data_IF_391298784954
#
_entry.id   IF_391298784954
#
_cell.length_a   1.000
_cell.length_b   1.000
_cell.length_c   1.000
_cell.angle_alpha   90.00
_cell.angle_beta   90.00
_cell.angle_gamma   90.00
#
_symmetry.space_group_name_H-M   'P 1'
#
loop_
_entity.id
_entity.type
_entity.pdbx_description
1 polymer ?
#
# COMPACT_ATOMS: atom_id res chain seq x y z
N UNK A 1 40.74 -39.78 28.85
CA UNK A 1 40.54 -39.88 27.28
C UNK A 1 38.94 -39.78 27.34
N UNK A 2 38.25 -39.10 26.61
CA UNK A 2 37.41 -38.37 26.24
C UNK A 2 36.10 -38.89 26.81
N UNK A 3 34.94 -38.18 27.35
CA UNK A 3 33.50 -38.36 27.27
C UNK A 3 32.53 -37.90 26.21
N UNK A 4 31.95 -39.36 25.77
CA UNK A 4 31.53 -39.33 24.37
C UNK A 4 29.87 -38.62 24.77
N UNK A 5 29.69 -37.04 24.93
CA UNK A 5 28.21 -36.22 24.81
C UNK A 5 27.42 -36.84 24.00
N UNK A 6 26.81 -37.92 24.09
CA UNK A 6 25.93 -37.72 23.16
C UNK A 6 25.04 -36.55 22.71
N UNK A 7 24.82 -36.06 21.68
CA UNK A 7 24.35 -34.44 20.56
C UNK A 7 23.00 -35.37 20.77
N UNK A 8 22.07 -35.61 21.34
CA UNK A 8 20.44 -35.83 21.29
C UNK A 8 20.39 -34.44 19.43
N UNK A 9 19.91 -35.18 19.01
CA UNK A 9 19.47 -34.34 17.62
C UNK A 9 18.12 -34.53 17.77
N UNK A 10 17.43 -33.13 18.61
CA UNK A 10 15.98 -33.53 18.63
C UNK A 10 15.48 -33.30 16.79
N UNK A 11 14.59 -33.89 16.48
CA UNK A 11 14.08 -33.54 14.85
C UNK A 11 13.66 -32.49 14.92
N UNK A 12 12.66 -31.60 15.99
CA UNK A 12 12.10 -31.10 16.22
C UNK A 12 12.75 -29.47 16.06
N UNK A 13 14.32 -29.39 16.39
CA UNK A 13 14.57 -28.29 16.20
C UNK A 13 15.24 -27.97 14.54
N UNK A 14 14.34 -28.77 13.29
CA UNK A 14 14.79 -28.14 11.96
C UNK A 14 13.97 -27.55 11.82
N UNK A 15 12.64 -26.96 12.19
CA UNK A 15 12.37 -25.63 11.62
C UNK A 15 13.46 -24.38 11.72
N UNK A 16 14.40 -24.71 11.46
CA UNK A 16 15.67 -23.85 11.01
C UNK A 16 14.92 -23.05 9.68
N UNK A 17 14.30 -21.53 10.61
CA UNK A 17 13.96 -20.70 9.77
C UNK A 17 15.41 -20.41 8.79
N UNK A 18 15.25 -20.68 7.70
CA UNK A 18 15.94 -20.53 6.47
C UNK A 18 15.26 -18.51 6.06
N UNK A 19 16.53 -17.81 7.12
CA UNK A 19 15.72 -16.57 6.64
C UNK A 19 15.49 -16.39 4.92
N UNK A 20 14.78 -16.53 4.31
CA UNK A 20 14.85 -16.03 2.83
C UNK A 20 14.39 -14.91 3.37
N UNK A 21 15.01 -13.82 2.26
CA UNK A 21 15.16 -12.91 2.22
C UNK A 21 13.66 -12.52 1.72
N UNK A 22 12.42 -11.55 1.96
CA UNK A 22 11.21 -11.04 1.51
C UNK A 22 11.26 -11.25 -0.08
N UNK A 23 10.31 -11.57 -0.67
CA UNK A 23 9.84 -11.40 -2.08
C UNK A 23 10.79 -10.14 -2.49
N UNK A 24 11.40 -9.43 -3.66
CA UNK A 24 11.66 -8.55 -4.27
C UNK A 24 10.49 -7.32 -4.41
N UNK A 25 9.20 -8.05 -4.72
CA UNK A 25 8.03 -6.92 -4.69
C UNK A 25 7.19 -6.74 -3.87
N UNK A 26 7.58 -7.19 -2.23
CA UNK A 26 7.22 -6.61 -1.13
C UNK A 26 6.98 -5.21 -1.19
N UNK A 27 8.32 -4.74 -0.78
CA UNK A 27 8.74 -3.23 -1.15
C UNK A 27 7.86 -2.36 -1.36
N UNK A 28 7.59 -2.84 -2.84
CA UNK A 28 6.60 -2.33 -3.36
C UNK A 28 5.23 -2.42 -3.31
N UNK A 29 4.47 -2.96 -2.71
CA UNK A 29 3.36 -3.63 -2.00
C UNK A 29 3.12 -2.46 -0.64
N UNK A 30 4.44 -2.39 -0.12
CA UNK A 30 4.22 -1.48 0.98
C UNK A 30 3.71 -0.04 0.65
N UNK A 31 5.11 0.20 -0.20
CA UNK A 31 4.99 1.65 -0.88
C UNK A 31 3.26 2.13 -1.40
N UNK A 32 2.75 0.77 -2.33
CA UNK A 32 1.27 0.95 -2.83
C UNK A 32 0.45 1.18 -1.47
N UNK A 33 0.26 -0.03 -0.67
CA UNK A 33 -0.17 0.12 0.64
C UNK A 33 -0.01 1.63 1.61
N UNK A 34 0.96 2.36 1.41
CA UNK A 34 1.31 3.43 1.85
C UNK A 34 0.18 4.88 0.88
N UNK A 35 0.67 4.32 -0.38
CA UNK A 35 -0.11 5.78 -1.08
C UNK A 35 -1.46 5.73 -0.62
N UNK A 36 -1.97 4.41 -0.89
CA UNK A 36 -3.55 3.87 -0.58
C UNK A 36 -4.26 4.39 0.79
N UNK A 37 -3.01 4.42 1.65
CA UNK A 37 -3.33 5.22 3.04
C UNK A 37 -3.52 6.56 3.30
N UNK A 38 -3.10 7.48 1.92
CA UNK A 38 -2.30 8.53 1.75
C UNK A 38 -3.52 9.27 0.88
N UNK A 39 -4.12 8.30 0.08
CA UNK A 39 -5.52 8.86 -0.86
C UNK A 39 -6.55 8.99 0.52
N UNK A 40 -6.99 7.65 1.04
CA UNK A 40 -7.85 8.05 2.30
C UNK A 40 -7.74 9.38 3.42
N UNK A 41 -6.83 9.44 3.09
CA UNK A 41 -6.38 10.40 4.41
C UNK A 41 -6.69 12.18 4.01
N UNK A 42 -6.06 11.90 2.98
CA UNK A 42 -6.26 13.42 1.57
C UNK A 42 -8.50 12.78 0.91
N UNK A 43 -8.66 12.38 1.05
CA UNK A 43 -10.31 12.06 1.05
C UNK A 43 -10.99 12.48 2.22
N UNK A 44 -10.53 12.50 3.21
CA UNK A 44 -11.09 12.80 4.31
C UNK A 44 -11.04 14.20 4.46
N UNK A 45 -9.95 14.79 3.61
CA UNK A 45 -9.50 16.47 4.38
C UNK A 45 -10.34 16.80 3.23
N UNK A 46 -10.17 16.77 1.90
CA UNK A 46 -11.17 17.38 1.17
C UNK A 46 -12.77 17.17 1.66
N UNK A 47 -13.60 16.33 2.33
CA UNK A 47 -14.56 15.89 2.79
C UNK A 47 -14.92 17.11 4.02
N UNK A 48 -13.63 17.47 5.08
CA UNK A 48 -13.99 18.40 5.92
C UNK A 48 -13.71 19.78 5.35
N UNK A 49 -13.04 19.56 4.24
CA UNK A 49 -12.85 21.33 3.35
C UNK A 49 -14.14 21.30 2.77
N UNK A 50 -15.15 20.75 1.92
CA UNK A 50 -16.32 20.85 1.36
C UNK A 50 -17.53 20.96 2.34
N UNK A 51 -17.14 20.14 4.05
CA UNK A 51 -17.99 20.85 4.88
C UNK A 51 -18.16 22.11 5.61
N UNK A 52 -16.93 22.49 5.84
CA UNK A 52 -16.43 23.78 6.07
C UNK A 52 -16.62 25.39 5.09
N UNK A 53 -16.80 24.69 4.05
CA UNK A 53 -17.10 26.18 2.99
C UNK A 53 -18.52 25.86 2.72
N UNK A 54 -19.31 24.91 2.76
CA UNK A 54 -21.01 24.76 2.72
C UNK A 54 -21.49 25.30 4.23
N UNK A 55 -20.84 25.24 5.16
CA UNK A 55 -21.80 25.45 6.37
C UNK A 55 -21.09 26.70 6.93
N UNK A 56 -20.22 27.66 6.58
CA UNK A 56 -19.72 28.68 6.63
C UNK A 56 -20.71 30.11 7.21
N UNK A 57 -20.39 30.79 8.48
CA UNK A 57 -21.21 32.27 8.12
C UNK A 57 -21.54 33.47 7.58
N UNK A 58 -19.77 33.62 6.94
CA UNK A 58 -19.50 34.79 6.10
C UNK A 58 -18.60 34.77 4.91
N UNK A 59 -18.92 35.58 4.07
CA UNK A 59 -18.07 35.15 2.71
C UNK A 59 -16.80 35.32 2.33
N UNK A 60 -16.58 36.11 3.52
CA UNK A 60 -15.24 36.68 3.48
C UNK A 60 -13.39 35.33 2.66
N UNK A 61 -13.59 34.53 3.71
CA UNK A 61 -12.88 33.11 3.87
C UNK A 61 -12.60 32.46 2.54
N UNK A 62 -13.82 32.71 1.38
CA UNK A 62 -14.05 31.56 0.38
C UNK A 62 -13.30 31.88 -0.65
N UNK A 63 -12.37 31.90 -1.10
CA UNK A 63 -11.21 32.34 -2.06
C UNK A 63 -9.87 31.33 -1.32
N UNK A 64 -9.32 31.15 -0.06
CA UNK A 64 -8.92 30.55 0.50
C UNK A 64 -8.96 29.05 0.68
N UNK A 65 -10.33 28.20 1.10
CA UNK A 65 -10.70 27.66 0.88
C UNK A 65 -11.28 26.33 -0.55
N UNK A 66 -11.61 27.39 -0.94
CA UNK A 66 -11.92 27.01 -2.32
C UNK A 66 -10.29 26.71 -3.30
N UNK A 67 -9.20 27.28 -3.19
CA UNK A 67 -8.18 26.99 -3.45
C UNK A 67 -7.44 26.06 -2.44
N UNK A 68 -7.85 26.05 -1.64
CA UNK A 68 -7.72 24.68 -0.52
C UNK A 68 -8.14 23.11 -1.45
N UNK A 69 -9.53 23.51 -1.79
CA UNK A 69 -10.13 22.22 -2.28
C UNK A 69 -9.62 21.95 -3.58
N UNK A 70 -9.21 22.73 -4.60
CA UNK A 70 -8.56 22.57 -5.51
C UNK A 70 -7.58 21.75 -5.51
N UNK A 71 -6.55 22.52 -4.90
CA UNK A 71 -4.94 21.63 -4.13
C UNK A 71 -5.64 20.26 -4.14
N UNK A 72 -6.16 20.21 -3.14
CA UNK A 72 -6.54 18.75 -2.29
C UNK A 72 -6.90 17.87 -3.58
N UNK A 73 -7.48 17.83 -4.46
CA UNK A 73 -8.52 17.46 -5.33
C UNK A 73 -7.35 16.92 -6.43
N UNK A 74 -6.66 17.88 -6.62
CA UNK A 74 -5.63 17.52 -8.04
C UNK A 74 -4.14 16.54 -7.19
N UNK A 75 -3.98 16.78 -5.58
CA UNK A 75 -3.12 15.61 -4.95
C UNK A 75 -3.90 14.37 -5.13
N UNK A 76 -4.62 14.31 -4.57
CA UNK A 76 -5.40 13.13 -4.89
C UNK A 76 -5.52 12.66 -6.08
N UNK A 77 -5.74 13.18 -7.21
CA UNK A 77 -6.02 12.68 -8.50
C UNK A 77 -4.27 12.27 -8.90
N UNK A 78 -3.70 12.93 -8.23
CA UNK A 78 -2.02 12.34 -8.97
C UNK A 78 -1.76 11.38 -8.26
N UNK A 79 -2.15 10.92 -6.76
CA UNK A 79 -1.69 9.90 -5.69
C UNK A 79 -2.85 8.83 -6.35
N UNK A 80 -3.71 8.63 -7.51
CA UNK A 80 -4.31 7.31 -7.95
C UNK A 80 -3.70 7.32 -8.88
N UNK A 81 -3.17 8.20 -9.89
CA UNK A 81 -2.19 7.62 -11.06
C UNK A 81 -0.39 7.03 -10.79
N UNK A 82 -0.42 7.82 -9.78
CA UNK A 82 0.64 7.34 -9.25
C UNK A 82 0.38 5.64 -8.81
N UNK A 83 -0.18 4.93 -7.71
CA UNK A 83 -0.79 4.04 -7.06
C UNK A 83 -1.08 3.20 -8.58
N UNK A 84 -1.72 3.69 -9.34
CA UNK A 84 -2.63 2.90 -10.70
C UNK A 84 -0.99 2.40 -11.32
N UNK A 85 0.07 3.28 -11.72
CA UNK A 85 1.20 2.94 -12.30
C UNK A 85 2.04 2.09 -11.47
N UNK A 86 1.89 2.00 -9.82
CA UNK A 86 2.78 1.08 -9.42
C UNK A 86 2.22 0.25 -8.93
N UNK A 87 0.80 -0.27 -9.09
CA UNK A 87 0.33 -1.38 -9.30
C UNK A 87 0.45 -2.21 -10.53
N UNK A 88 0.48 -1.80 -11.58
CA UNK A 88 1.13 -2.26 -13.12
C UNK A 88 2.20 -2.52 -13.15
N UNK A 89 3.09 -1.36 -12.47
CA UNK A 89 4.64 -1.83 -12.06
C UNK A 89 5.21 -3.46 -11.43
N UNK A 90 3.98 -3.56 -10.45
CA UNK A 90 4.26 -4.77 -9.40
C UNK A 90 5.26 -6.15 -9.97
N UNK A 91 4.13 -6.61 -11.14
CA UNK A 91 4.56 -8.03 -11.61
C UNK A 91 5.76 -7.74 -12.26
N UNK A 92 6.41 -6.57 -12.80
CA UNK A 92 7.79 -6.94 -13.34
C UNK A 92 8.64 -6.90 -12.73
N UNK A 93 8.71 -7.02 -11.27
CA UNK A 93 9.70 -6.99 -10.52
C UNK A 93 10.02 -8.10 -9.64
N UNK A 94 9.07 -9.34 -10.32
CA UNK A 94 8.68 -10.58 -10.05
C UNK A 94 9.43 -11.68 -11.14
N UNK A 95 10.03 -11.42 -11.92
CA UNK A 95 10.47 -11.84 -13.31
C UNK A 95 11.15 -13.33 -13.18
N UNK A 96 11.97 -13.28 -11.79
CA UNK A 96 12.61 -14.80 -11.38
C UNK A 96 11.58 -15.63 -10.35
N UNK A 97 10.94 -15.11 -10.23
CA UNK A 97 10.01 -15.95 -9.04
C UNK A 97 9.69 -17.62 -9.39
N UNK A 98 9.23 -18.41 -8.14
CA UNK A 98 8.34 -19.31 -8.80
C UNK A 98 7.02 -19.44 -8.93
N UNK A 99 6.77 -20.80 -9.69
CA UNK A 99 4.69 -20.40 -10.16
C UNK A 99 4.38 -19.61 -8.84
N UNK A 100 4.29 -20.52 -7.41
CA UNK A 100 3.43 -20.22 -6.13
C UNK A 100 3.50 -18.92 -6.23
N UNK A 101 4.76 -18.53 -5.92
CA UNK A 101 4.96 -16.34 -5.56
C UNK A 101 4.59 -15.90 -6.88
N UNK A 102 4.04 -16.21 -8.37
CA UNK A 102 3.70 -15.90 -9.31
C UNK A 102 2.06 -15.68 -9.25
N UNK A 103 1.22 -16.42 -8.63
CA UNK A 103 0.31 -16.77 -8.39
C UNK A 103 -0.24 -15.77 -7.08
N UNK A 104 0.48 -15.70 -5.96
CA UNK A 104 0.32 -15.28 -4.83
C UNK A 104 0.55 -13.66 -5.20
N UNK A 105 1.46 -13.19 -5.99
CA UNK A 105 1.66 -12.10 -6.60
C UNK A 105 0.25 -11.27 -7.62
N UNK A 106 -0.22 -11.89 -8.32
CA UNK A 106 -1.31 -11.93 -9.15
C UNK A 106 -2.49 -11.62 -7.89
N UNK A 107 -2.53 -12.67 -7.25
CA UNK A 107 -3.56 -12.27 -6.28
C UNK A 107 -3.39 -10.81 -5.47
N UNK A 108 -2.36 -10.51 -4.86
CA UNK A 108 -1.64 -9.08 -4.18
C UNK A 108 -2.37 -8.10 -5.26
N UNK A 109 -1.87 -8.13 -6.41
CA UNK A 109 -2.14 -7.37 -7.47
C UNK A 109 -3.30 -7.08 -8.01
N UNK A 110 -4.66 -7.93 -7.70
CA UNK A 110 -6.10 -8.07 -7.90
C UNK A 110 -6.44 -7.18 -6.14
N UNK A 111 -6.07 -7.75 -5.33
CA UNK A 111 -6.68 -6.89 -4.15
C UNK A 111 -6.29 -5.78 -4.04
N UNK A 112 -4.93 -4.83 -4.48
CA UNK A 112 -4.20 -3.77 -4.50
C UNK A 112 -5.43 -2.73 -5.66
N UNK A 113 -5.78 -3.65 -6.70
CA UNK A 113 -6.34 -2.75 -7.54
C UNK A 113 -7.97 -2.72 -7.46
N UNK A 114 -8.24 -3.55 -6.63
CA UNK A 114 -9.73 -3.92 -6.25
C UNK A 114 -10.05 -2.88 -5.18
N UNK A 115 -8.74 -2.64 -4.04
CA UNK A 115 -8.80 -1.64 -3.15
C UNK A 115 -8.98 0.23 -4.13
N UNK A 116 -8.39 0.13 -4.60
CA UNK A 116 -7.97 1.77 -5.80
C UNK A 116 -9.06 1.90 -6.53
N UNK A 117 -10.06 0.64 -6.55
CA UNK A 117 -11.56 1.06 -7.27
C UNK A 117 -12.47 1.47 -6.12
N UNK A 118 -12.66 0.64 -5.50
CA UNK A 118 -13.31 1.20 -4.00
C UNK A 118 -13.19 2.53 -3.61
N UNK A 119 -11.97 2.96 -3.78
CA UNK A 119 -11.79 4.13 -3.64
C UNK A 119 -12.17 4.97 -4.28
N UNK A 120 -11.99 4.80 -5.92
CA UNK A 120 -12.05 5.97 -6.81
C UNK A 120 -14.08 5.89 -7.04
N UNK A 121 -14.58 5.29 -6.40
CA UNK A 121 -15.96 5.20 -6.60
C UNK A 121 -16.72 5.67 -4.85
N UNK A 122 -16.17 5.38 -4.44
CA UNK A 122 -16.33 5.63 -2.59
C UNK A 122 -16.42 7.24 -2.11
#
# INVERSE_FOLDING_TARGET
MALVSGISLDPEAAIGVTKRPPPKWVDGVDEIQYDVGRIKQKMKELASLHDKHLNRPTLDDSSEEEHAIEITTQEITQLFHRCQRAVQALPSRARACSEQEGRLLGNVVASLAQALQELSTS
#
